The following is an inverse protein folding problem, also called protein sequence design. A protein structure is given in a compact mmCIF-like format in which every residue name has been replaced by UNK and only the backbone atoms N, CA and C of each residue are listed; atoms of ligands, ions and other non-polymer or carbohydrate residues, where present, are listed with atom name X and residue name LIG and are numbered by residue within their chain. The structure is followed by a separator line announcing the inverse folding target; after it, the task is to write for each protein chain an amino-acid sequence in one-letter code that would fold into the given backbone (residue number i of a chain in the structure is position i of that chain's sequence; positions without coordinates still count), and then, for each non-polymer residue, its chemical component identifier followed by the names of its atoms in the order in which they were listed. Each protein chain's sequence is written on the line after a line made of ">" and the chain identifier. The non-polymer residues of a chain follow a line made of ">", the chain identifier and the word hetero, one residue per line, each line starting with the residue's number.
data_IF_480667969682
#
_entry.id   IF_480667969682
#
_cell.length_a   1.000
_cell.length_b   1.000
_cell.length_c   1.000
_cell.angle_alpha   90.00
_cell.angle_beta   90.00
_cell.angle_gamma   90.00
#
_symmetry.space_group_name_H-M   'P 1'
#
loop_
_entity.id
_entity.type
_entity.pdbx_description
1 polymer ?
#
# COMPACT_ATOMS: atom_id res chain seq x y z
N UNK A 1 41.37 -29.31 11.19
CA UNK A 1 40.33 -28.88 12.67
C UNK A 1 41.02 -29.76 14.02
N UNK A 2 41.29 -30.60 14.11
CA UNK A 2 41.78 -31.25 15.54
C UNK A 2 43.15 -30.23 16.10
N UNK A 3 44.26 -30.61 15.01
CA UNK A 3 45.16 -29.26 15.37
C UNK A 3 44.94 -27.96 15.76
N UNK A 4 44.19 -27.19 15.48
CA UNK A 4 43.65 -26.01 15.67
C UNK A 4 43.23 -26.07 16.71
N UNK A 5 42.20 -27.08 17.56
CA UNK A 5 41.55 -26.69 18.65
C UNK A 5 42.51 -27.59 19.21
N UNK A 6 43.36 -28.05 19.53
CA UNK A 6 44.34 -28.49 20.35
C UNK A 6 45.62 -27.29 20.42
N UNK A 7 46.00 -26.52 19.49
CA UNK A 7 46.49 -25.10 19.93
C UNK A 7 46.34 -24.09 20.78
N UNK A 8 44.71 -23.66 20.88
CA UNK A 8 43.93 -23.14 21.57
C UNK A 8 44.09 -23.43 22.75
N UNK A 9 43.36 -24.86 23.18
CA UNK A 9 43.38 -24.98 24.45
C UNK A 9 45.01 -25.42 25.09
N UNK A 10 46.12 -25.39 24.35
CA UNK A 10 47.21 -25.29 25.16
C UNK A 10 47.59 -23.90 25.14
N UNK A 11 47.30 -22.95 24.43
CA UNK A 11 47.57 -21.61 25.00
C UNK A 11 46.56 -20.75 25.78
N UNK A 12 45.80 -21.76 26.38
CA UNK A 12 44.50 -20.87 27.50
C UNK A 12 43.23 -20.36 26.57
N UNK A 13 43.68 -19.81 25.15
CA UNK A 13 42.54 -19.35 23.98
C UNK A 13 41.16 -19.59 23.93
N UNK A 14 40.91 -20.92 24.09
CA UNK A 14 39.91 -21.14 24.22
C UNK A 14 38.55 -20.23 24.67
N UNK A 15 38.77 -19.62 26.10
CA UNK A 15 37.68 -18.89 27.03
C UNK A 15 37.30 -17.34 25.96
N UNK A 16 38.76 -16.60 25.87
CA UNK A 16 38.73 -15.44 25.03
C UNK A 16 38.46 -15.87 22.98
N UNK A 17 38.34 -17.33 22.70
CA UNK A 17 37.70 -17.74 21.43
C UNK A 17 36.64 -17.22 21.36
N UNK A 18 35.82 -18.50 22.38
CA UNK A 18 34.11 -18.26 22.96
C UNK A 18 33.62 -17.25 22.98
N UNK A 19 34.38 -16.22 23.59
CA UNK A 19 33.59 -14.69 23.98
C UNK A 19 33.91 -14.49 22.28
N UNK A 20 34.75 -14.30 21.38
CA UNK A 20 35.08 -13.61 20.28
C UNK A 20 33.36 -14.06 19.77
N UNK A 21 32.97 -15.50 19.46
CA UNK A 21 32.39 -15.96 18.75
C UNK A 21 30.72 -15.21 19.54
N UNK A 22 30.96 -15.70 20.60
CA UNK A 22 29.53 -15.35 21.12
C UNK A 22 29.37 -13.85 21.39
N UNK A 23 30.25 -13.15 21.44
CA UNK A 23 30.37 -11.74 21.05
C UNK A 23 29.86 -11.33 19.23
N UNK A 24 30.65 -11.86 18.74
CA UNK A 24 30.31 -12.23 17.34
C UNK A 24 28.93 -12.24 16.86
N UNK A 25 28.34 -13.47 17.66
CA UNK A 25 26.67 -14.04 17.46
C UNK A 25 25.78 -12.94 18.00
N UNK A 26 26.40 -12.49 18.83
CA UNK A 26 25.24 -11.56 19.84
C UNK A 26 25.04 -10.30 18.89
N UNK A 27 26.02 -9.82 18.43
CA UNK A 27 26.08 -8.73 17.21
C UNK A 27 25.45 -8.77 16.07
N UNK A 28 25.75 -9.60 15.46
CA UNK A 28 24.72 -10.73 14.43
C UNK A 28 23.50 -10.69 14.84
N UNK A 29 23.11 -11.23 15.84
CA UNK A 29 21.48 -11.30 16.27
C UNK A 29 20.78 -10.16 16.99
N UNK A 30 21.95 -8.99 17.39
CA UNK A 30 21.24 -7.58 17.44
C UNK A 30 20.97 -7.09 16.29
N UNK A 31 21.82 -7.43 15.27
CA UNK A 31 21.33 -6.95 14.06
C UNK A 31 20.46 -7.10 13.68
N UNK A 32 20.06 -8.35 13.50
CA UNK A 32 19.19 -9.27 13.21
C UNK A 32 17.82 -8.74 13.70
N UNK A 33 17.86 -9.03 15.41
CA UNK A 33 16.10 -8.21 15.95
C UNK A 33 16.29 -7.08 15.96
N UNK A 34 17.06 -5.91 15.11
CA UNK A 34 16.45 -4.61 14.71
C UNK A 34 16.18 -4.51 13.53
N UNK A 35 16.03 -5.54 12.77
CA UNK A 35 14.98 -5.90 11.79
C UNK A 35 13.40 -6.92 12.14
N UNK A 36 13.46 -6.71 13.03
CA UNK A 36 12.31 -7.52 14.07
C UNK A 36 11.36 -6.22 14.41
N UNK A 37 10.68 -5.70 13.36
CA UNK A 37 8.95 -5.54 13.54
C UNK A 37 9.01 -5.32 12.16
N UNK A 38 7.22 -5.94 12.50
CA UNK A 38 6.65 -5.57 11.22
C UNK A 38 6.30 -4.64 11.48
N UNK A 39 6.95 -3.27 10.56
CA UNK A 39 6.44 -1.98 10.24
C UNK A 39 5.26 -1.86 9.84
N UNK A 40 3.58 -1.96 10.88
CA UNK A 40 2.13 -1.64 10.84
C UNK A 40 2.17 -0.57 11.50
N UNK A 41 1.92 0.60 10.24
CA UNK A 41 1.66 2.23 10.97
C UNK A 41 0.58 2.34 9.89
N UNK A 42 -0.80 2.78 11.01
CA UNK A 42 -2.37 3.33 10.63
C UNK A 42 -2.29 4.56 10.31
N UNK A 43 -2.44 4.78 8.93
CA UNK A 43 -2.78 6.02 8.27
C UNK A 43 -4.44 6.34 8.71
N UNK A 44 -4.89 6.53 9.71
CA UNK A 44 -6.35 6.60 9.57
C UNK A 44 -7.65 5.87 8.91
N UNK A 45 -7.05 4.42 8.96
CA UNK A 45 -8.20 3.59 8.40
C UNK A 45 -7.67 2.73 7.88
N UNK A 46 -5.99 2.74 7.29
CA UNK A 46 -5.53 2.47 6.02
C UNK A 46 -4.15 2.30 6.60
N UNK A 47 -4.01 0.64 7.44
CA UNK A 47 -2.53 0.51 7.49
C UNK A 47 -1.27 -0.16 6.84
N UNK A 48 -0.39 0.53 6.66
CA UNK A 48 0.56 0.66 6.05
C UNK A 48 1.89 -0.26 6.39
N UNK A 49 2.14 -2.04 5.46
CA UNK A 49 2.83 -2.37 6.58
C UNK A 49 3.61 -3.73 5.92
N UNK A 50 4.48 -4.72 5.82
CA UNK A 50 5.38 -5.35 5.34
C UNK A 50 5.15 -6.36 5.96
N UNK A 51 4.57 -8.01 5.41
CA UNK A 51 4.14 -9.03 6.28
C UNK A 51 5.22 -9.85 6.11
N UNK A 52 6.69 -9.22 5.80
CA UNK A 52 7.62 -9.99 5.70
C UNK A 52 8.95 -8.77 6.44
N UNK A 53 9.30 -9.57 7.30
CA UNK A 53 10.75 -8.69 8.52
C UNK A 53 11.93 -8.40 7.61
N UNK A 54 11.97 -8.76 6.29
CA UNK A 54 13.20 -8.29 5.21
C UNK A 54 13.51 -7.30 4.05
N UNK A 55 11.62 -6.61 4.89
CA UNK A 55 11.54 -5.17 3.83
C UNK A 55 11.22 -4.28 4.85
N UNK A 56 11.70 -3.17 4.43
CA UNK A 56 11.33 -1.82 5.54
C UNK A 56 10.83 -0.76 4.26
N UNK A 57 9.72 -0.04 4.59
CA UNK A 57 9.05 1.02 4.06
C UNK A 57 10.04 2.53 4.98
N UNK A 58 10.20 3.12 3.91
CA UNK A 58 10.15 4.70 4.09
C UNK A 58 9.31 5.21 5.58
N UNK A 59 10.39 6.57 6.12
CA UNK A 59 8.95 6.70 6.86
C UNK A 59 8.22 8.04 6.57
N UNK A 60 8.46 8.40 4.69
CA UNK A 60 7.58 9.11 3.99
C UNK A 60 6.85 8.79 3.14
N UNK A 61 5.59 9.02 3.34
CA UNK A 61 4.75 8.66 2.27
C UNK A 61 3.85 9.71 1.44
N UNK A 62 4.26 10.04 0.40
CA UNK A 62 3.91 10.97 -0.28
C UNK A 62 2.38 10.72 -1.49
N UNK A 63 1.55 11.24 -1.09
CA UNK A 63 0.33 11.27 -2.11
C UNK A 63 -0.43 12.27 -2.64
N UNK A 64 -0.22 12.42 -4.16
CA UNK A 64 -0.84 13.49 -5.08
C UNK A 64 -2.13 13.01 -5.19
N UNK A 65 -3.21 14.21 -5.06
CA UNK A 65 -4.50 14.33 -5.73
C UNK A 65 -4.54 14.76 -7.61
N UNK A 66 -5.15 14.65 -7.91
CA UNK A 66 -5.36 15.38 -9.21
C UNK A 66 -5.88 14.91 -10.22
N UNK A 67 -6.38 16.03 -11.11
CA UNK A 67 -7.48 15.80 -12.36
C UNK A 67 -6.60 15.91 -13.35
N UNK A 68 -7.42 14.43 -14.58
CA UNK A 68 -6.31 14.40 -15.75
C UNK A 68 -7.29 15.63 -16.81
N UNK A 69 -6.70 16.59 -17.57
CA UNK A 69 -6.90 17.58 -17.70
C UNK A 69 -7.60 16.66 -19.54
N UNK A 70 -8.69 16.47 -19.96
CA UNK A 70 -9.07 16.95 -21.25
C UNK A 70 -10.37 17.77 -21.18
N UNK A 71 -9.39 19.18 -21.27
CA UNK A 71 -10.57 20.11 -21.55
C UNK A 71 -11.02 21.30 -20.69
N UNK A 72 -10.25 21.69 -19.72
CA UNK A 72 -10.85 22.67 -18.34
C UNK A 72 -10.69 22.89 -17.38
N UNK A 73 -9.42 21.99 -16.97
CA UNK A 73 -8.94 22.29 -15.72
C UNK A 73 -7.18 21.31 -15.08
N UNK A 74 -6.53 21.60 -14.85
CA UNK A 74 -5.65 20.54 -14.04
C UNK A 74 -5.63 20.95 -12.41
N UNK A 75 -5.42 20.52 -11.74
CA UNK A 75 -5.31 20.72 -10.27
C UNK A 75 -4.17 19.63 -9.84
N UNK A 76 -3.47 20.15 -9.35
CA UNK A 76 -2.62 19.12 -8.70
C UNK A 76 -2.49 19.08 -6.69
N UNK A 77 -2.95 18.44 -6.09
CA UNK A 77 -2.59 18.68 -4.46
C UNK A 77 -1.16 17.28 -4.25
N UNK A 78 -0.79 17.63 -3.82
CA UNK A 78 0.86 16.74 -2.96
C UNK A 78 0.61 17.60 -1.07
N UNK A 79 0.40 15.83 -0.77
CA UNK A 79 0.77 15.95 0.51
C UNK A 79 1.41 14.82 0.74
N UNK A 80 2.25 15.09 2.17
CA UNK A 80 3.73 14.18 2.43
C UNK A 80 2.88 13.72 3.84
N UNK A 81 2.92 12.48 4.06
CA UNK A 81 2.84 11.83 5.43
C UNK A 81 3.87 11.45 5.66
N UNK A 82 4.82 11.90 7.14
CA UNK A 82 5.63 11.13 7.94
C UNK A 82 4.88 10.37 9.02
N UNK A 83 5.53 8.77 9.19
CA UNK A 83 5.68 8.17 10.41
C UNK A 83 5.68 9.11 12.12
N UNK A 84 5.16 9.05 12.48
CA UNK A 84 4.65 9.57 13.75
C UNK A 84 6.22 9.18 14.89
N UNK A 85 6.40 9.66 15.69
CA UNK A 85 7.15 9.35 16.94
C UNK A 85 6.74 8.12 17.56
N UNK A 86 5.12 7.57 17.74
CA UNK A 86 4.30 6.58 18.01
C UNK A 86 4.84 5.41 17.29
N UNK A 87 5.39 5.06 16.06
CA UNK A 87 5.79 4.53 14.73
C UNK A 87 4.55 4.07 14.51
N UNK A 88 3.32 4.16 15.19
CA UNK A 88 1.88 3.95 15.08
C UNK A 88 1.08 4.38 13.64
N UNK A 89 1.21 5.42 13.30
CA UNK A 89 0.71 6.42 12.38
C UNK A 89 1.42 7.13 11.71
N UNK A 90 1.05 7.45 10.25
CA UNK A 90 0.88 8.64 9.23
C UNK A 90 0.40 9.66 9.73
N UNK A 91 1.24 10.69 9.93
CA UNK A 91 0.68 12.49 10.04
C UNK A 91 0.99 12.98 9.03
N UNK A 92 0.31 13.85 8.30
CA UNK A 92 0.58 15.10 7.44
C UNK A 92 1.86 15.64 8.20
N UNK A 93 2.78 15.76 7.17
CA UNK A 93 3.78 16.90 7.11
C UNK A 93 4.23 17.47 6.44
N UNK A 94 4.54 18.93 6.48
CA UNK A 94 4.74 20.10 6.05
C UNK A 94 5.99 20.85 6.64
N UNK A 95 7.19 21.62 5.75
CA UNK A 95 7.98 22.44 5.84
C UNK A 95 8.75 22.11 7.50
N UNK A 96 9.19 20.75 7.87
CA UNK A 96 9.59 20.21 8.52
C UNK A 96 8.90 19.90 10.05
N UNK A 97 7.69 20.08 9.67
CA UNK A 97 6.89 19.73 11.59
C UNK A 97 5.47 18.92 10.87
N UNK A 98 4.64 18.77 11.99
CA UNK A 98 3.51 17.47 11.95
C UNK A 98 2.66 18.84 11.55
N UNK A 99 1.86 18.54 10.35
CA UNK A 99 0.66 19.52 10.12
C UNK A 99 -0.57 19.09 11.52
N UNK A 100 -1.30 20.41 11.93
CA UNK A 100 -2.17 19.96 12.92
C UNK A 100 -3.75 20.75 12.71
N UNK A 101 -4.65 20.05 12.96
CA UNK A 101 -6.10 20.60 12.91
C UNK A 101 -6.13 21.82 13.96
N UNK A 102 -7.32 22.80 13.47
CA UNK A 102 -8.10 23.55 14.59
C UNK A 102 -8.19 23.13 15.96
N UNK A 103 -8.43 21.97 16.42
CA UNK A 103 -8.10 21.39 17.37
C UNK A 103 -6.94 21.29 18.20
N UNK A 104 -5.89 21.46 17.27
CA UNK A 104 -4.28 20.84 17.54
C UNK A 104 -4.21 19.24 17.25
N UNK A 105 -4.68 18.55 16.58
CA UNK A 105 -4.56 17.30 16.98
C UNK A 105 -3.63 17.08 15.65
N UNK A 106 -2.85 16.31 15.27
CA UNK A 106 -1.86 15.88 14.30
C UNK A 106 -2.81 15.44 13.17
N UNK A 107 -3.26 15.59 11.99
CA UNK A 107 -3.78 15.06 10.76
C UNK A 107 -3.39 13.49 10.55
N UNK A 108 -4.18 12.59 10.64
CA UNK A 108 -3.75 11.58 10.06
C UNK A 108 -4.03 11.08 8.43
N UNK A 109 -2.76 10.57 8.37
CA UNK A 109 -3.02 10.04 6.56
C UNK A 109 -4.67 9.13 6.45
N UNK A 110 -5.51 9.51 5.50
CA UNK A 110 -6.36 9.33 4.92
C UNK A 110 -6.67 9.12 3.56
N UNK A 111 -6.65 8.35 2.78
CA UNK A 111 -7.92 7.90 1.74
C UNK A 111 -9.03 8.28 1.49
N UNK A 112 -9.53 9.47 1.10
CA UNK A 112 -11.40 10.27 0.90
C UNK A 112 -11.33 9.94 -0.86
N UNK A 113 -12.61 9.96 -0.84
CA UNK A 113 -12.62 10.02 -2.51
C UNK A 113 -12.65 10.39 -3.42
N UNK A 114 -12.68 9.86 -4.50
CA UNK A 114 -12.55 10.51 -5.79
C UNK A 114 -13.14 10.77 -6.80
N UNK A 115 -13.49 12.23 -6.81
CA UNK A 115 -14.50 12.58 -8.12
C UNK A 115 -14.26 11.82 -9.20
N UNK A 116 -15.39 11.73 -10.37
CA UNK A 116 -15.36 11.30 -11.94
C UNK A 116 -14.02 12.40 -12.79
N UNK A 117 -12.87 11.80 -12.99
CA UNK A 117 -11.97 12.45 -13.43
C UNK A 117 -10.35 13.05 -12.60
N UNK A 118 -11.00 12.62 -10.98
CA UNK A 118 -9.93 12.56 -10.39
C UNK A 118 -8.85 11.18 -10.40
N UNK A 119 -7.98 11.32 -10.02
CA UNK A 119 -7.09 10.44 -9.19
C UNK A 119 -6.32 10.72 -8.11
N UNK A 120 -5.56 9.24 -7.33
CA UNK A 120 -4.85 9.83 -6.55
C UNK A 120 -3.94 8.63 -6.45
N UNK A 121 -2.26 8.92 -6.56
CA UNK A 121 -1.30 8.62 -6.67
C UNK A 121 -0.31 7.93 -5.31
N UNK A 122 -0.47 7.60 -4.57
CA UNK A 122 0.32 6.88 -3.62
C UNK A 122 1.39 6.59 -3.72
N UNK A 123 2.66 7.58 -3.81
CA UNK A 123 4.05 6.72 -3.36
C UNK A 123 4.41 6.43 -2.34
N UNK A 124 4.89 5.52 -2.62
CA UNK A 124 5.95 4.41 -1.41
C UNK A 124 7.10 4.57 -1.68
N UNK A 125 7.90 4.40 -0.65
CA UNK A 125 9.46 3.79 -0.98
C UNK A 125 9.80 3.05 0.11
N UNK A 126 10.82 1.46 -0.25
CA UNK A 126 11.06 0.66 0.44
C UNK A 126 12.05 0.17 -0.31
N UNK A 127 12.68 -0.97 0.93
CA UNK A 127 14.29 -1.83 0.57
C UNK A 127 14.10 -2.97 1.20
N UNK A 128 15.48 -3.87 1.13
CA UNK A 128 15.03 -4.73 1.52
C UNK A 128 16.75 -5.39 1.91
N UNK A 129 16.30 -6.69 2.88
CA UNK A 129 17.90 -7.35 3.66
C UNK A 129 18.89 -7.51 2.55
N UNK A 130 20.05 -7.65 2.99
CA UNK A 130 21.26 -8.14 2.22
C UNK A 130 21.06 -9.56 1.12
N UNK A 131 20.30 -10.24 2.09
CA UNK A 131 20.28 -11.69 1.56
C UNK A 131 18.97 -12.08 0.86
N UNK A 132 18.37 -11.17 0.04
CA UNK A 132 17.01 -10.81 -0.41
C UNK A 132 16.80 -10.37 -1.65
N UNK A 133 18.32 -9.50 -1.86
CA UNK A 133 18.36 -8.70 -3.23
C UNK A 133 17.67 -9.55 -4.35
N UNK A 134 17.08 -8.83 -5.09
CA UNK A 134 16.58 -9.36 -6.32
C UNK A 134 15.92 -10.51 -6.23
N UNK A 135 15.04 -10.46 -4.88
CA UNK A 135 13.62 -10.97 -4.98
C UNK A 135 12.41 -10.56 -5.65
N UNK A 136 11.97 -11.59 -5.80
CA UNK A 136 10.65 -10.48 -6.38
C UNK A 136 9.33 -10.79 -5.34
N UNK A 137 8.96 -9.66 -4.82
CA UNK A 137 7.77 -9.24 -4.17
C UNK A 137 6.79 -8.80 -4.85
N UNK A 138 5.45 -9.13 -4.06
CA UNK A 138 3.94 -8.87 -4.28
C UNK A 138 3.59 -7.31 -3.60
N UNK A 139 3.20 -6.35 -4.33
CA UNK A 139 1.89 -5.15 -3.24
C UNK A 139 0.98 -5.82 -2.90
N UNK A 140 0.03 -5.68 -1.93
CA UNK A 140 -1.36 -6.02 -1.70
C UNK A 140 -1.92 -4.93 -1.31
N UNK A 141 -3.26 -4.95 -1.44
CA UNK A 141 -4.40 -4.63 -0.55
C UNK A 141 -5.26 -5.49 0.10
N UNK A 142 -5.74 -5.29 1.49
CA UNK A 142 -6.37 -6.17 2.10
C UNK A 142 -7.61 -5.26 3.05
N UNK A 143 -8.01 -6.42 4.09
CA UNK A 143 -9.65 -5.69 4.41
C UNK A 143 -9.95 -4.60 3.95
N UNK A 144 -10.21 -4.48 2.72
CA UNK A 144 -10.96 -3.78 2.24
C UNK A 144 -12.91 -3.74 2.73
N UNK A 145 -13.36 -2.58 2.77
CA UNK A 145 -14.47 -2.05 3.64
C UNK A 145 -15.47 -1.18 2.53
N UNK A 146 -16.63 -0.99 2.48
CA UNK A 146 -17.69 -0.09 1.90
C UNK A 146 -19.01 -0.11 2.15
N UNK A 147 -18.68 -0.23 3.94
CA UNK A 147 -19.87 -0.17 4.59
C UNK A 147 -20.84 0.69 4.11
N UNK A 148 -20.29 2.13 3.69
CA UNK A 148 -21.01 3.76 3.40
C UNK A 148 -21.10 3.55 1.92
N UNK A 149 -20.33 2.58 1.14
CA UNK A 149 -19.66 2.51 -0.37
C UNK A 149 -21.03 2.10 -1.23
N UNK A 150 -22.26 2.00 -0.33
CA UNK A 150 -23.15 1.12 -1.76
C UNK A 150 -24.05 2.04 -2.62
N UNK A 151 -24.14 1.25 -3.93
CA UNK A 151 -25.28 2.33 -4.88
C UNK A 151 -26.43 0.94 -4.83
N UNK A 152 -27.90 1.29 -4.99
CA UNK A 152 -28.71 0.56 -5.33
C UNK A 152 -29.20 1.11 -7.03
N UNK A 153 -28.74 -0.06 -7.15
CA UNK A 153 -29.29 -0.48 -9.11
C UNK A 153 -30.38 -1.22 -8.83
N UNK A 154 -31.49 -0.96 -9.68
CA UNK A 154 -32.75 -1.99 -9.89
C UNK A 154 -32.80 -3.08 -8.72
N UNK A 155 -32.96 -2.20 -7.83
CA UNK A 155 -32.94 -3.46 -6.76
C UNK A 155 -31.70 -4.29 -6.33
N UNK A 156 -31.14 -4.24 -6.31
CA UNK A 156 -29.13 -4.82 -6.15
C UNK A 156 -28.27 -3.68 -5.70
N UNK A 157 -27.71 -4.08 -4.46
CA UNK A 157 -26.73 -3.20 -3.72
C UNK A 157 -25.56 -3.56 -4.81
N UNK A 158 -24.72 -2.53 -5.23
CA UNK A 158 -23.08 -2.65 -5.69
C UNK A 158 -22.26 -1.77 -4.85
N UNK A 159 -21.24 -2.39 -4.87
CA UNK A 159 -19.99 -1.66 -4.08
C UNK A 159 -19.48 -0.39 -4.90
N UNK A 160 -19.21 0.56 -4.26
CA UNK A 160 -18.25 1.30 -5.09
C UNK A 160 -17.27 1.09 -5.40
N UNK A 161 -16.07 0.00 -4.91
CA UNK A 161 -15.33 -0.33 -5.15
C UNK A 161 -14.88 -0.79 -6.52
N UNK A 162 -16.09 -1.44 -7.57
CA UNK A 162 -16.26 -1.48 -8.51
C UNK A 162 -16.24 -0.72 -9.20
N UNK A 163 -16.30 0.29 -9.44
CA UNK A 163 -15.49 1.60 -10.02
C UNK A 163 -14.30 2.28 -9.64
N UNK A 164 -13.20 1.39 -8.72
CA UNK A 164 -12.18 2.46 -8.74
C UNK A 164 -11.22 1.26 -9.20
N UNK A 165 -10.65 2.11 -10.31
CA UNK A 165 -9.49 0.86 -10.45
C UNK A 165 -7.66 1.36 -9.94
N UNK A 166 -7.34 0.24 -9.82
CA UNK A 166 -5.91 0.68 -9.09
C UNK A 166 -4.90 0.33 -9.93
N UNK A 167 -3.85 0.87 -10.00
CA UNK A 167 -2.74 0.88 -11.17
C UNK A 167 -1.43 0.58 -10.38
N UNK A 168 -0.37 -0.13 -10.64
CA UNK A 168 1.02 0.09 -10.02
C UNK A 168 1.75 1.14 -11.53
N UNK A 169 1.91 2.24 -11.38
CA UNK A 169 2.58 3.08 -12.20
C UNK A 169 4.14 2.48 -12.97
N UNK A 170 4.55 2.18 -14.32
CA UNK A 170 5.81 2.03 -14.65
C UNK A 170 6.67 3.72 -14.21
N UNK A 171 7.62 3.41 -14.37
CA UNK A 171 9.02 3.84 -14.31
C UNK A 171 8.78 5.27 -14.63
N UNK A 172 8.33 5.62 -15.66
CA UNK A 172 7.88 6.91 -16.54
C UNK A 172 6.46 7.49 -16.05
N UNK A 173 5.27 6.86 -15.13
CA UNK A 173 4.34 7.29 -14.43
C UNK A 173 3.30 6.96 -15.66
N UNK A 174 3.68 6.15 -16.70
CA UNK A 174 2.84 5.80 -17.01
C UNK A 174 1.46 4.47 -16.66
N UNK A 175 0.51 4.63 -17.07
CA UNK A 175 -0.17 3.59 -16.61
C UNK A 175 -0.30 1.88 -17.42
N UNK A 176 -0.32 0.63 -16.91
CA UNK A 176 0.01 -0.48 -17.43
C UNK A 176 -1.54 -0.36 -18.39
N UNK A 177 -1.73 -0.81 -19.52
CA UNK A 177 -2.52 -1.38 -20.89
C UNK A 177 -3.63 -2.52 -19.79
N UNK A 178 -3.00 -3.54 -18.86
CA UNK A 178 -4.43 -4.42 -18.05
C UNK A 178 -5.24 -3.07 -17.13
N UNK A 179 -6.13 -3.36 -17.06
CA UNK A 179 -6.89 -2.46 -15.59
C UNK A 179 -7.10 -3.43 -14.97
N UNK A 180 -6.61 -2.84 -13.70
CA UNK A 180 -7.39 -3.75 -12.20
C UNK A 180 -8.20 -3.47 -11.51
N UNK A 181 -9.56 -4.05 -10.76
CA UNK A 181 -10.41 -3.17 -10.03
C UNK A 181 -10.65 -4.14 -8.59
N UNK A 182 -10.96 -3.31 -7.60
CA UNK A 182 -10.88 -4.05 -6.66
C UNK A 182 -12.42 -5.21 -5.95
N UNK A 183 -13.35 -4.60 -7.04
CA UNK A 183 -14.52 -5.84 -7.38
C UNK A 183 -14.78 -5.28 -8.70
N UNK A 184 -15.80 -6.52 -9.51
CA UNK A 184 -15.86 -6.33 -11.10
C UNK A 184 -17.64 -6.41 -10.92
N UNK A 185 -17.89 -5.14 -11.77
CA UNK A 185 -19.56 -6.05 -11.91
C UNK A 185 -19.98 -6.26 -13.53
N UNK A 186 -20.22 -6.86 -13.89
CA UNK A 186 -21.02 -7.05 -14.69
C UNK A 186 -22.18 -6.79 -15.09
N UNK A 187 -23.10 -5.75 -15.93
CA UNK A 187 -24.55 -5.49 -15.56
C UNK A 187 -24.65 -5.56 -17.52
N UNK A 188 -25.75 -6.42 -17.72
CA UNK A 188 -26.22 -7.24 -18.87
C UNK A 188 -27.72 -6.22 -18.60
N UNK A 189 -28.25 -5.75 -19.90
CA UNK A 189 -29.09 -5.38 -20.27
C UNK A 189 -29.88 -6.76 -21.00
N UNK A 190 -31.06 -6.81 -20.31
CA UNK A 190 -31.86 -8.13 -20.57
C UNK A 190 -32.60 -7.45 -22.34
N UNK A 191 -33.45 -8.37 -22.91
CA UNK A 191 -34.45 -7.71 -24.00
C UNK A 191 -35.26 -7.76 -23.35
N UNK A 192 -35.63 -8.39 -22.18
CA UNK A 192 -36.89 -7.63 -22.05
C UNK A 192 -36.76 -6.19 -21.38
N UNK A 193 -35.89 -5.72 -21.40
CA UNK A 193 -35.79 -4.62 -20.49
C UNK A 193 -35.31 -4.38 -18.87
N UNK A 194 -35.14 -5.82 -18.48
CA UNK A 194 -34.46 -5.72 -17.26
C UNK A 194 -32.92 -5.80 -17.37
N UNK A 195 -32.17 -5.17 -16.14
CA UNK A 195 -30.94 -5.67 -16.23
C UNK A 195 -30.40 -6.80 -15.27
N UNK A 196 -29.57 -7.56 -15.23
CA UNK A 196 -29.02 -8.69 -14.55
C UNK A 196 -27.69 -7.96 -14.28
N UNK A 197 -27.34 -8.05 -13.10
CA UNK A 197 -26.30 -7.54 -11.97
C UNK A 197 -25.34 -8.71 -11.28
N UNK A 198 -23.85 -8.79 -11.69
CA UNK A 198 -23.63 -9.38 -11.42
C UNK A 198 -22.46 -9.07 -10.42
N UNK A 199 -21.90 -9.42 -8.96
CA UNK A 199 -20.52 -8.61 -8.26
C UNK A 199 -19.78 -9.59 -7.94
N UNK A 200 -18.26 -9.40 -8.18
CA UNK A 200 -17.33 -10.06 -7.61
C UNK A 200 -16.57 -9.31 -6.59
N UNK A 201 -16.45 -9.42 -5.47
CA UNK A 201 -16.15 -9.10 -4.36
C UNK A 201 -14.99 -9.73 -3.93
N UNK A 202 -13.49 -9.52 -4.64
CA UNK A 202 -12.61 -9.84 -3.80
C UNK A 202 -12.38 -9.85 -2.35
N UNK A 203 -12.51 -10.79 -1.64
CA UNK A 203 -12.37 -9.67 -0.10
C UNK A 203 -11.03 -9.67 0.29
N UNK A 204 -9.91 -10.10 -0.64
CA UNK A 204 -8.56 -10.00 -0.49
C UNK A 204 -8.17 -9.43 -2.21
N UNK A 205 -7.57 -8.35 -2.55
CA UNK A 205 -7.33 -7.66 -4.02
C UNK A 205 -5.63 -7.53 -3.46
N UNK A 206 -4.95 -8.78 -4.16
CA UNK A 206 -3.68 -8.42 -4.33
C UNK A 206 -3.12 -8.05 -5.48
N UNK A 207 -2.45 -7.43 -5.59
CA UNK A 207 -1.80 -6.26 -6.78
C UNK A 207 -0.75 -7.60 -7.39
N UNK A 208 -1.19 -7.92 -7.80
CA UNK A 208 0.18 -8.96 -8.62
C UNK A 208 0.99 -8.60 -9.72
N UNK A 209 1.57 -7.40 -9.17
CA UNK A 209 2.99 -6.39 -9.59
C UNK A 209 4.28 -6.82 -8.71
N UNK A 210 5.07 -7.47 -9.36
CA UNK A 210 6.16 -8.07 -9.18
C UNK A 210 7.47 -6.83 -9.19
N UNK A 211 7.92 -6.66 -7.89
CA UNK A 211 8.16 -5.64 -7.57
C UNK A 211 10.00 -6.14 -7.03
N UNK A 212 11.36 -5.61 -7.29
CA UNK A 212 12.13 -5.78 -7.14
C UNK A 212 13.64 -4.37 -6.17
N UNK A 213 12.96 -4.94 -4.45
CA UNK A 213 13.41 -3.85 -3.45
C UNK A 213 15.29 -3.84 -3.86
N UNK A 214 15.93 -2.48 -3.80
CA UNK A 214 17.47 -2.87 -3.39
C UNK A 214 17.63 -3.08 -2.16
N UNK A 215 19.00 -3.38 -1.66
CA UNK A 215 19.30 -3.27 -0.41
C UNK A 215 19.67 -2.16 0.11
N UNK A 216 20.68 -1.14 -0.89
CA UNK A 216 21.54 -0.27 -0.16
C UNK A 216 20.82 1.14 -0.62
N UNK A 217 19.69 1.36 -1.18
CA UNK A 217 18.91 2.43 -1.24
C UNK A 217 17.59 1.74 -1.42
N UNK A 218 16.22 3.14 -0.83
CA UNK A 218 14.81 2.82 -1.64
C UNK A 218 14.81 2.76 -2.87
N UNK A 219 13.28 2.04 -3.14
CA UNK A 219 13.27 1.85 -4.91
C UNK A 219 11.65 2.64 -4.41
N UNK A 220 11.02 2.94 -5.22
CA UNK A 220 10.04 3.68 -5.16
C UNK A 220 8.80 2.66 -6.44
N UNK A 221 7.16 2.60 -5.41
CA UNK A 221 6.55 2.63 -6.46
C UNK A 221 5.64 3.86 -6.09
N UNK A 222 4.50 3.75 -7.84
CA UNK A 222 3.45 5.36 -7.34
C UNK A 222 2.45 3.83 -7.89
N UNK A 223 1.23 3.78 -6.80
CA UNK A 223 -0.11 3.28 -7.18
C UNK A 223 -1.10 4.37 -7.25
N UNK A 224 -1.59 4.23 -8.97
CA UNK A 224 -2.72 5.09 -8.77
C UNK A 224 -4.00 4.82 -8.46
N UNK A 225 -4.92 5.74 -7.76
CA UNK A 225 -6.39 4.60 -8.11
C UNK A 225 -6.86 5.74 -8.79
N UNK A 226 -8.16 5.78 -9.12
CA UNK A 226 -8.48 6.50 -9.88
C UNK A 226 -10.58 5.71 -10.24
N UNK A 227 -11.46 6.40 -10.63
CA UNK A 227 -12.90 6.52 -11.30
C UNK A 227 -12.82 5.64 -12.89
N UNK A 228 -12.77 4.60 -13.00
CA UNK A 228 -13.24 3.99 -14.28
C UNK A 228 -14.48 4.63 -14.90
N UNK A 229 -14.54 5.67 -15.82
CA UNK A 229 -15.74 6.72 -16.26
C UNK A 229 -16.28 5.18 -17.11
N UNK A 230 -15.71 3.87 -17.80
CA UNK A 230 -16.88 3.14 -18.45
C UNK A 230 -17.78 2.47 -17.47
N UNK A 231 -17.28 2.13 -16.01
CA UNK A 231 -17.89 1.33 -14.90
C UNK A 231 -18.87 2.35 -14.03
N UNK A 232 -18.48 3.76 -14.30
CA UNK A 232 -19.17 4.61 -13.93
C UNK A 232 -20.49 5.12 -14.37
N UNK A 233 -20.76 5.27 -15.79
CA UNK A 233 -21.44 5.38 -16.45
C UNK A 233 -22.74 4.27 -16.50
N UNK A 234 -22.20 2.90 -16.17
CA UNK A 234 -23.34 1.72 -15.91
C UNK A 234 -24.31 2.23 -14.89
N UNK A 235 -23.88 2.86 -13.64
CA UNK A 235 -24.66 3.61 -12.40
C UNK A 235 -25.69 4.23 -13.24
N UNK A 236 -25.92 4.33 -14.27
CA UNK A 236 -26.90 5.73 -14.68
C UNK A 236 -28.37 5.44 -14.26
N UNK A 237 -28.79 6.32 -13.84
CA UNK A 237 -30.92 5.97 -13.31
C UNK A 237 -30.82 5.99 -11.91
N UNK A 238 -29.59 5.83 -10.87
CA UNK A 238 -29.25 6.01 -9.35
C UNK A 238 -30.04 7.55 -9.38
N UNK A 239 -30.50 7.66 -8.11
CA UNK A 239 -31.62 8.53 -7.68
C UNK A 239 -30.92 9.54 -6.75
N UNK A 240 -30.28 8.92 -5.82
CA UNK A 240 -30.09 9.39 -4.58
C UNK A 240 -28.66 8.81 -3.55
N UNK A 241 -28.03 9.18 -4.47
CA UNK A 241 -26.09 9.24 -3.62
C UNK A 241 -25.12 9.94 -5.37
N UNK A 242 -24.80 10.67 -4.57
CA UNK A 242 -23.35 11.63 -5.09
C UNK A 242 -22.14 10.58 -4.61
N UNK A 243 -21.32 10.53 -5.72
CA UNK A 243 -20.24 9.87 -5.25
C UNK A 243 -19.51 9.98 -4.19
N UNK A 244 -19.51 11.55 -3.88
CA UNK A 244 -18.59 12.39 -2.54
C UNK A 244 -18.84 11.98 -1.75
N UNK A 245 -20.30 11.47 -1.19
CA UNK A 245 -21.10 10.88 0.03
C UNK A 245 -20.43 9.67 0.53
N UNK A 246 -19.95 8.80 -0.55
CA UNK A 246 -19.82 7.19 -0.37
C UNK A 246 -18.49 7.60 -0.07
N UNK A 247 -18.28 6.16 0.89
CA UNK A 247 -17.00 6.24 1.30
C UNK A 247 -16.76 4.65 1.15
N UNK A 248 -15.21 4.39 1.15
CA UNK A 248 -14.45 2.92 1.62
C UNK A 248 -13.42 3.68 1.92
N UNK A 249 -12.77 1.73 2.78
CA UNK A 249 -11.67 2.07 3.72
C UNK A 249 -10.80 0.72 2.87
N UNK A 250 -9.69 1.24 3.16
CA UNK A 250 -8.50 -0.06 3.00
C UNK A 250 -7.81 -0.15 4.28
N UNK A 251 -8.32 -1.35 4.69
CA UNK A 251 -7.36 -1.99 5.86
C UNK A 251 -6.10 -2.03 5.82
N UNK A 252 -5.57 -2.21 4.64
CA UNK A 252 -4.03 -2.71 4.72
C UNK A 252 -3.47 -2.21 3.10
N UNK A 253 -2.55 -1.74 3.13
CA UNK A 253 -1.46 -1.57 1.77
C UNK A 253 -0.19 -2.12 2.49
N UNK A 254 0.35 -3.79 1.89
CA UNK A 254 1.62 -4.18 2.11
C UNK A 254 2.34 -4.94 1.36
N UNK A 255 3.40 -5.68 1.56
CA UNK A 255 4.24 -6.54 0.36
C UNK A 255 4.84 -7.42 1.15
N UNK A 256 4.56 -8.39 0.35
CA UNK A 256 4.64 -9.83 0.38
C UNK A 256 5.69 -10.91 -0.66
N UNK A 257 6.17 -11.77 -0.17
CA UNK A 257 6.55 -12.43 -1.15
C UNK A 257 5.91 -13.03 -2.38
N UNK A 258 6.42 -12.37 -3.69
CA UNK A 258 6.23 -13.32 -4.67
C UNK A 258 5.42 -14.71 -5.17
N UNK A 259 4.64 -15.32 -5.44
CA UNK A 259 4.74 -16.67 -5.55
C UNK A 259 5.43 -17.29 -6.74
N UNK A 260 6.34 -17.82 -6.54
CA UNK A 260 7.47 -18.80 -7.52
C UNK A 260 6.28 -19.32 -8.51
#
# INVERSE_FOLDING_TARGET
>A
MKKFFSLLKRNKLIMPFVSLIVTGLMLVASSLAWFSMVDRVDGGGMTVGVDNRFITFSDEITVVRGVAAEGGGSYTQTVVYHKGEDEKKYYEYKDGAFVRDEEGNKIPFEIKGLFPGEYLDIKIAYKCSANLAGTKYRLYFTNITDSNGKFTVKDKELSILGIYRWNVLDKDGAEPAEKHWFSEYTVTDNADGSQTVEEKNNGTVELKTEIWPNVEEFVSSTIRLSVDLEQYAKLKGTTSNLLSEKQFSIGRLGIGMGES
#
